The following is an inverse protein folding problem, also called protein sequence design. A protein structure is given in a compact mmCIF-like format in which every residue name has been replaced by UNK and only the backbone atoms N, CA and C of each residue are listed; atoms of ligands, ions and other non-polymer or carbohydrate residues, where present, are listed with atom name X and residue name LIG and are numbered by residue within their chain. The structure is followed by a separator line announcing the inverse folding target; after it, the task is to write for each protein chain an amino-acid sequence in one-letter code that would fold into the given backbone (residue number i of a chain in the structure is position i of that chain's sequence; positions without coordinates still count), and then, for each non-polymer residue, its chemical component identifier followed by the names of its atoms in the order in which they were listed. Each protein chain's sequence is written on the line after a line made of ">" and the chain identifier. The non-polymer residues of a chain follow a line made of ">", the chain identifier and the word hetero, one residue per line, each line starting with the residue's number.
data_IF_157223296042
#
_entry.id   IF_157223296042
#
_cell.length_a   1.000
_cell.length_b   1.000
_cell.length_c   1.000
_cell.angle_alpha   90.00
_cell.angle_beta   90.00
_cell.angle_gamma   90.00
#
_symmetry.space_group_name_H-M   'P 1'
#
loop_
_entity.id
_entity.type
_entity.pdbx_description
1 polymer ?
#
# COMPACT_ATOMS: atom_id res chain seq x y z
N UNK A 1 10.69 -6.35 -13.22
CA UNK A 1 10.97 -6.34 -11.91
C UNK A 1 10.30 -7.60 -10.79
N UNK A 2 11.17 -8.26 -9.85
CA UNK A 2 10.88 -9.22 -9.66
C UNK A 2 9.89 -8.74 -8.02
N UNK A 3 9.19 -9.07 -7.65
CA UNK A 3 8.09 -9.32 -6.47
C UNK A 3 8.60 -8.82 -5.18
N UNK A 4 9.98 -9.02 -5.24
CA UNK A 4 10.56 -8.40 -3.88
C UNK A 4 10.92 -7.31 -3.72
N UNK A 5 11.19 -6.35 -4.56
CA UNK A 5 11.34 -4.79 -4.52
C UNK A 5 9.79 -4.03 -3.92
N UNK A 6 8.85 -4.71 -4.48
CA UNK A 6 7.16 -4.26 -3.92
C UNK A 6 6.88 -4.66 -2.25
N UNK A 7 7.48 -5.62 -1.87
CA UNK A 7 7.09 -6.46 -0.43
C UNK A 7 8.35 -5.50 0.57
N UNK A 8 9.31 -4.97 -0.32
CA UNK A 8 10.56 -4.71 0.76
C UNK A 8 9.68 -3.11 1.44
N UNK A 9 9.02 -2.81 1.18
CA UNK A 9 8.07 -1.21 1.64
C UNK A 9 7.72 -1.68 2.66
N UNK A 10 6.72 -2.79 2.87
CA UNK A 10 6.24 -3.04 4.21
C UNK A 10 6.93 -3.90 5.40
N UNK A 11 8.10 -4.46 4.92
CA UNK A 11 9.48 -4.49 5.96
C UNK A 11 10.19 -3.59 6.17
N UNK A 12 10.07 -2.52 5.76
CA UNK A 12 11.28 -1.64 6.54
C UNK A 12 10.66 -1.15 7.57
N UNK A 13 9.38 -0.44 7.76
CA UNK A 13 8.38 -0.52 9.32
C UNK A 13 8.82 -1.58 10.24
N UNK A 14 8.89 -2.49 9.80
CA UNK A 14 9.25 -4.04 10.66
C UNK A 14 10.52 -4.33 11.09
N UNK A 15 11.67 -4.07 9.78
CA UNK A 15 12.84 -3.58 10.22
C UNK A 15 13.32 -2.85 11.01
N UNK A 16 13.07 -1.54 11.20
CA UNK A 16 13.65 -0.95 12.38
C UNK A 16 13.25 -1.30 13.66
N UNK A 17 12.07 -1.81 14.13
CA UNK A 17 12.07 -2.42 15.43
C UNK A 17 12.56 -3.79 15.91
N UNK A 18 12.46 -4.89 14.28
CA UNK A 18 13.26 -5.96 14.65
C UNK A 18 14.78 -5.96 14.87
N UNK A 19 15.53 -4.86 13.94
CA UNK A 19 16.91 -4.20 14.32
C UNK A 19 17.02 -3.55 15.54
N UNK A 20 16.18 -2.96 15.87
CA UNK A 20 16.48 -2.71 17.65
C UNK A 20 16.16 -3.44 18.43
N UNK A 21 15.45 -4.76 18.67
CA UNK A 21 15.50 -6.02 19.16
C UNK A 21 16.51 -6.82 18.91
N UNK A 22 17.09 -6.47 17.38
CA UNK A 22 18.53 -7.59 17.41
C UNK A 22 19.66 -6.89 18.06
N UNK A 23 19.51 -5.30 17.89
CA UNK A 23 20.81 -4.71 18.29
C UNK A 23 21.31 -4.46 20.08
N UNK A 24 19.60 -4.22 20.44
CA UNK A 24 19.41 -4.35 22.67
C UNK A 24 19.30 -5.91 22.67
N UNK A 25 19.35 -6.96 21.95
CA UNK A 25 18.86 -8.08 22.50
C UNK A 25 20.71 -8.76 23.01
N UNK A 26 20.87 -9.58 24.07
CA UNK A 26 21.63 -9.91 24.69
C UNK A 26 22.18 -11.39 23.86
N UNK A 27 23.43 -11.38 23.22
CA UNK A 27 24.11 -12.41 22.60
C UNK A 27 24.79 -13.22 24.19
N UNK A 28 24.12 -14.25 24.36
CA UNK A 28 23.97 -15.07 25.51
C UNK A 28 24.77 -15.29 25.51
N UNK A 29 25.82 -14.62 26.44
CA UNK A 29 26.93 -15.14 27.01
C UNK A 29 26.81 -16.05 28.50
N UNK A 30 26.47 -17.33 28.08
CA UNK A 30 26.95 -17.68 29.39
C UNK A 30 27.52 -17.20 30.67
N UNK A 31 27.52 -16.71 31.53
CA UNK A 31 27.97 -16.29 32.73
C UNK A 31 27.47 -15.00 33.35
N UNK A 32 26.56 -15.29 34.11
CA UNK A 32 26.77 -15.01 35.81
C UNK A 32 24.88 -15.12 36.37
N UNK A 33 24.95 -16.08 37.30
CA UNK A 33 23.55 -16.47 37.97
C UNK A 33 23.72 -15.18 39.43
N UNK A 34 23.96 -14.11 39.21
CA UNK A 34 23.39 -13.28 40.34
C UNK A 34 22.96 -11.59 39.88
N UNK A 35 21.86 -11.67 39.83
CA UNK A 35 21.16 -10.02 40.25
C UNK A 35 19.62 -10.26 39.86
N UNK A 36 18.84 -10.68 40.79
CA UNK A 36 16.99 -10.96 40.12
C UNK A 36 16.59 -9.81 40.52
N UNK A 37 17.21 -8.48 41.23
CA UNK A 37 15.99 -7.06 40.56
C UNK A 37 16.46 -6.69 39.01
N UNK A 38 17.77 -6.62 38.52
CA UNK A 38 17.87 -6.16 37.16
C UNK A 38 17.17 -6.65 35.74
N UNK A 39 17.53 -8.01 36.09
CA UNK A 39 16.53 -8.82 35.45
C UNK A 39 15.07 -8.64 34.92
N UNK A 40 14.37 -8.62 36.10
CA UNK A 40 13.21 -8.47 35.89
C UNK A 40 12.82 -6.91 35.01
N UNK A 41 13.52 -5.75 35.08
CA UNK A 41 13.51 -4.50 34.64
C UNK A 41 13.48 -4.49 33.09
N UNK A 42 15.00 -5.34 32.87
CA UNK A 42 15.04 -5.60 31.78
C UNK A 42 14.02 -7.06 30.72
N UNK A 43 13.24 -7.92 31.25
CA UNK A 43 12.29 -8.32 30.90
C UNK A 43 11.23 -7.21 30.63
N UNK A 44 10.48 -6.67 31.45
CA UNK A 44 9.78 -5.65 30.95
C UNK A 44 9.83 -4.51 30.43
N UNK A 45 11.21 -4.22 30.39
CA UNK A 45 11.56 -3.04 28.56
C UNK A 45 11.75 -3.63 27.47
N UNK A 46 12.09 -5.01 27.41
CA UNK A 46 12.04 -5.77 26.42
C UNK A 46 10.51 -6.30 25.95
N UNK A 47 9.53 -7.04 26.98
CA UNK A 47 8.49 -6.58 26.23
C UNK A 47 7.22 -5.73 25.90
N UNK A 48 7.82 -4.72 26.47
CA UNK A 48 7.07 -3.10 26.41
C UNK A 48 6.90 -2.89 24.80
N UNK A 49 8.59 -2.85 24.30
CA UNK A 49 9.01 -2.78 23.42
C UNK A 49 8.53 -3.73 22.24
N UNK A 50 8.81 -4.99 22.29
CA UNK A 50 7.88 -5.98 21.39
C UNK A 50 6.83 -5.96 21.31
N UNK A 51 5.97 -5.06 22.62
CA UNK A 51 4.76 -4.92 22.49
C UNK A 51 4.21 -3.63 21.68
N UNK A 52 5.00 -2.79 21.92
CA UNK A 52 4.62 -1.45 20.86
C UNK A 52 5.27 -1.66 19.61
N UNK A 53 6.17 -2.52 18.97
CA UNK A 53 6.01 -2.77 17.92
C UNK A 53 5.70 -3.88 17.24
N UNK A 54 4.51 -5.45 17.79
CA UNK A 54 3.52 -5.55 17.36
C UNK A 54 2.28 -4.74 17.09
N UNK A 55 2.11 -3.81 18.08
CA UNK A 55 0.98 -3.09 17.80
C UNK A 55 0.91 -2.21 16.87
N UNK A 56 1.87 -1.03 16.60
CA UNK A 56 2.28 -0.60 15.20
C UNK A 56 2.00 -0.92 14.11
N UNK A 57 3.00 -2.28 14.26
CA UNK A 57 2.89 -3.44 12.55
C UNK A 57 1.01 -3.95 12.33
N UNK A 58 0.82 -4.18 13.36
CA UNK A 58 -0.58 -4.60 13.41
C UNK A 58 -1.56 -3.44 13.10
N UNK A 59 -1.09 -2.07 13.47
CA UNK A 59 -1.95 -0.83 13.04
C UNK A 59 -1.41 -0.62 11.60
N UNK A 60 -0.14 -0.55 11.42
CA UNK A 60 0.15 -0.19 10.07
C UNK A 60 -0.44 -1.44 9.17
N UNK A 61 -0.39 -2.49 9.23
CA UNK A 61 -0.99 -4.01 8.58
C UNK A 61 -2.64 -3.51 8.36
N UNK A 62 -3.34 -3.46 8.96
CA UNK A 62 -4.81 -3.22 9.70
C UNK A 62 -5.18 -1.69 8.27
N UNK A 63 -4.54 -0.71 8.47
CA UNK A 63 -4.49 0.68 7.52
C UNK A 63 -4.13 -0.38 5.93
N UNK A 64 -3.15 -0.36 5.38
CA UNK A 64 -2.92 -1.03 4.65
C UNK A 64 -3.68 -1.64 3.57
N UNK A 65 -4.60 -2.91 4.71
CA UNK A 65 -5.14 -3.87 4.23
C UNK A 65 -6.50 -2.93 3.66
N UNK A 66 -7.01 -1.66 5.20
CA UNK A 66 -8.47 -0.79 4.98
C UNK A 66 -8.12 -0.21 3.67
N UNK A 67 -6.90 0.51 3.03
CA UNK A 67 -6.97 1.51 2.12
C UNK A 67 -7.10 0.55 0.70
N UNK A 68 -6.07 -1.01 0.76
CA UNK A 68 -6.75 -1.54 -0.56
C UNK A 68 -8.20 -1.88 -0.39
N UNK A 69 -8.48 -2.72 0.57
CA UNK A 69 -10.27 -3.00 0.20
C UNK A 69 -10.59 -2.16 -0.55
N UNK A 70 -10.95 -0.86 0.02
CA UNK A 70 -11.35 0.28 -0.28
C UNK A 70 -11.13 0.73 -1.50
N UNK A 71 -10.33 0.51 -2.16
CA UNK A 71 -9.77 1.17 -3.38
C UNK A 71 -9.81 -0.04 -4.48
N UNK A 72 -10.26 -1.47 -4.20
CA UNK A 72 -10.92 -2.46 -4.64
C UNK A 72 -12.01 -2.91 -4.67
N UNK A 73 -12.98 -2.49 -3.65
CA UNK A 73 -14.07 -1.98 -3.74
C UNK A 73 -14.63 -0.70 -4.76
N UNK A 74 -14.19 0.04 -4.77
CA UNK A 74 -14.39 1.25 -5.25
C UNK A 74 -14.03 0.82 -7.29
N UNK A 75 -13.07 0.14 -7.36
CA UNK A 75 -12.93 -0.23 -8.70
C UNK A 75 -13.88 -1.48 -9.22
N UNK A 76 -14.14 -2.87 -8.64
CA UNK A 76 -15.40 -3.48 -8.40
C UNK A 76 -16.49 -2.83 -8.73
N UNK A 77 -17.15 -1.43 -8.20
CA UNK A 77 -18.24 -0.49 -8.07
C UNK A 77 -18.04 -0.50 -9.39
N UNK A 78 -17.20 0.26 -9.90
CA UNK A 78 -17.34 1.07 -11.77
C UNK A 78 -17.12 -0.15 -12.22
N UNK A 79 -16.57 -1.66 -12.45
CA UNK A 79 -16.94 -2.55 -13.27
C UNK A 79 -18.26 -3.05 -13.00
N UNK A 80 -19.03 -3.18 -12.14
CA UNK A 80 -19.83 -3.79 -12.43
C UNK A 80 -21.33 -3.13 -12.15
N UNK A 81 -20.97 -1.55 -12.53
CA UNK A 81 -22.10 -0.66 -13.12
C UNK A 81 -22.10 -0.37 -14.57
N UNK A 82 -21.18 -0.83 -15.05
CA UNK A 82 -20.96 -1.01 -16.62
C UNK A 82 -20.12 0.11 -17.35
N UNK A 83 -19.61 1.28 -16.30
CA UNK A 83 -18.11 2.15 -16.49
C UNK A 83 -17.20 1.94 -16.97
N UNK A 84 -16.25 1.03 -16.97
CA UNK A 84 -15.07 0.23 -17.69
C UNK A 84 -14.96 -1.01 -17.43
N UNK A 85 -14.33 -1.58 -18.31
CA UNK A 85 -14.06 -3.36 -17.98
C UNK A 85 -12.68 -3.12 -17.00
N UNK A 86 -12.52 -4.24 -16.48
CA UNK A 86 -11.26 -4.05 -15.14
C UNK A 86 -10.05 -3.62 -15.67
N UNK A 87 -9.73 -3.79 -16.88
CA UNK A 87 -8.09 -3.46 -16.87
C UNK A 87 -8.57 -1.59 -17.62
N UNK A 88 -9.66 -1.07 -18.14
CA UNK A 88 -9.60 0.07 -18.11
C UNK A 88 -9.93 0.92 -16.65
N UNK A 89 -9.56 0.71 -15.23
CA UNK A 89 -9.53 1.42 -14.14
C UNK A 89 -8.22 1.09 -13.61
N UNK A 90 -7.57 1.99 -13.15
CA UNK A 90 -6.24 2.57 -12.64
C UNK A 90 -6.70 2.70 -11.51
N UNK A 91 -6.49 1.33 -10.48
CA UNK A 91 -6.56 1.48 -8.91
C UNK A 91 -5.12 0.71 -8.59
N UNK A 92 -4.29 1.45 -8.64
CA UNK A 92 -3.05 1.09 -8.15
C UNK A 92 -2.55 -0.22 -8.37
N UNK A 93 -0.99 -0.75 -8.28
CA UNK A 93 -0.17 -1.63 -8.75
C UNK A 93 -0.91 -3.30 -8.22
N UNK A 94 -1.82 -3.35 -7.63
CA UNK A 94 -2.36 -5.03 -7.31
C UNK A 94 -3.24 -5.32 -8.13
N UNK A 95 -4.40 -3.98 -8.16
CA UNK A 95 -5.75 -4.11 -9.40
C UNK A 95 -5.06 -4.38 -10.48
N UNK A 96 -4.26 -3.30 -11.16
CA UNK A 96 -3.53 -3.13 -12.23
C UNK A 96 -3.12 -4.44 -12.72
N UNK A 97 -2.18 -4.56 -11.84
CA UNK A 97 -1.24 -5.98 -12.36
C UNK A 97 -2.35 -7.55 -12.09
N UNK A 98 -3.57 -7.53 -11.38
CA UNK A 98 -4.34 -8.48 -11.78
C UNK A 98 -5.03 -8.63 -13.02
N UNK A 99 -5.76 -7.50 -13.34
CA UNK A 99 -6.26 -7.31 -14.73
C UNK A 99 -5.83 -7.25 -15.56
N UNK A 100 -4.88 -6.85 -15.86
CA UNK A 100 -3.77 -6.44 -16.68
C UNK A 100 -3.99 -7.93 -18.15
N UNK A 101 -4.40 -7.29 -19.26
CA UNK A 101 -4.04 -7.80 -19.95
C UNK A 101 -2.70 -8.88 -20.92
N UNK A 102 -1.73 -7.96 -20.21
CA UNK A 102 -0.75 -8.04 -20.69
C UNK A 102 0.63 -8.31 -18.93
N UNK A 103 1.40 -8.77 -19.32
CA UNK A 103 2.67 -9.11 -18.59
C UNK A 103 3.11 -7.52 -18.29
N UNK A 104 3.70 -7.36 -17.03
CA UNK A 104 4.76 -6.00 -16.68
C UNK A 104 6.09 -6.58 -17.77
N UNK A 105 5.76 -5.12 -18.25
CA UNK A 105 7.55 -4.85 -18.87
C UNK A 105 8.55 -4.96 -18.14
N UNK A 106 9.53 -5.85 -18.54
CA UNK A 106 11.13 -5.57 -17.78
C UNK A 106 11.66 -4.74 -17.68
N UNK A 107 10.89 -3.25 -18.90
CA UNK A 107 11.78 -1.79 -18.42
C UNK A 107 10.48 -0.92 -18.73
N UNK A 108 10.76 0.00 -17.88
CA UNK A 108 10.14 0.83 -17.85
C UNK A 108 10.05 2.29 -19.03
N UNK A 109 8.82 2.00 -19.39
CA UNK A 109 8.91 2.95 -20.39
C UNK A 109 9.03 4.85 -19.86
N UNK A 110 9.63 5.66 -20.05
CA UNK A 110 9.92 6.57 -19.46
C UNK A 110 9.39 7.90 -20.43
N UNK A 111 8.44 7.50 -21.66
CA UNK A 111 8.12 8.38 -21.53
C UNK A 111 6.78 9.07 -21.12
N UNK A 112 6.30 7.93 -20.27
CA UNK A 112 5.11 8.43 -19.75
C UNK A 112 5.87 9.05 -18.03
N UNK A 113 5.03 9.80 -17.80
CA UNK A 113 5.61 10.66 -16.85
C UNK A 113 5.70 10.16 -15.42
N UNK A 114 5.92 10.83 -14.44
CA UNK A 114 6.44 10.20 -12.75
C UNK A 114 4.93 10.16 -12.08
N UNK A 115 3.88 11.16 -12.86
CA UNK A 115 2.61 11.16 -12.05
C UNK A 115 1.95 10.03 -11.64
N UNK A 116 0.64 10.55 -11.88
CA UNK A 116 -0.40 9.66 -10.64
C UNK A 116 -0.48 7.83 -11.69
N UNK A 117 0.49 8.37 -12.61
CA UNK A 117 0.46 6.61 -13.20
C UNK A 117 1.60 6.13 -13.07
N UNK A 118 2.07 5.92 -12.02
CA UNK A 118 3.46 4.92 -11.74
C UNK A 118 3.20 4.08 -12.32
N UNK A 119 2.64 3.41 -12.20
CA UNK A 119 2.06 1.87 -12.41
C UNK A 119 2.22 1.60 -13.86
N UNK A 120 1.58 2.52 -14.72
CA UNK A 120 1.46 2.74 -16.19
C UNK A 120 2.57 2.39 -16.66
N UNK A 121 3.70 2.90 -16.31
CA UNK A 121 5.06 2.65 -16.81
C UNK A 121 5.35 1.54 -16.67
N UNK A 122 4.96 0.67 -16.33
CA UNK A 122 4.91 -0.75 -16.58
C UNK A 122 4.12 -1.75 -17.67
N UNK A 123 3.23 -0.96 -17.39
CA UNK A 123 1.84 -1.55 -18.25
C UNK A 123 1.27 -0.46 -19.35
N UNK A 124 2.34 -0.37 -20.58
CA UNK A 124 2.00 1.11 -21.64
C UNK A 124 1.00 0.72 -22.53
N UNK A 125 0.32 -0.34 -22.09
CA UNK A 125 -0.99 -0.94 -23.34
C UNK A 125 -2.32 -0.60 -22.38
N UNK A 126 -2.68 -0.11 -20.88
CA UNK A 126 -3.54 0.56 -20.41
C UNK A 126 -3.66 1.60 -20.39
N UNK A 127 -4.58 1.74 -20.75
CA UNK A 127 -5.33 3.44 -21.36
C UNK A 127 -6.35 3.83 -20.00
N UNK A 128 -6.16 4.38 -18.78
CA UNK A 128 -7.36 3.90 -17.97
C UNK A 128 -8.42 5.01 -18.34
N UNK A 129 -9.71 4.29 -18.28
CA UNK A 129 -11.11 5.53 -18.43
C UNK A 129 -11.07 6.16 -17.03
N UNK A 130 -10.96 5.20 -15.61
CA UNK A 130 -11.11 5.61 -14.79
C UNK A 130 -9.88 5.62 -13.50
N UNK A 131 -9.72 6.26 -12.80
CA UNK A 131 -8.68 6.31 -11.74
C UNK A 131 -9.32 6.70 -10.28
N UNK A 132 -8.76 5.48 -9.65
CA UNK A 132 -9.23 5.93 -8.04
C UNK A 132 -8.07 5.99 -7.76
N UNK A 133 -8.01 7.27 -7.16
CA UNK A 133 -6.70 7.87 -6.28
C UNK A 133 -7.14 8.25 -5.03
N UNK A 134 -5.78 8.13 -3.90
CA UNK A 134 -5.86 8.06 -2.44
C UNK A 134 -5.85 9.62 -2.26
N UNK A 135 -5.36 10.74 -3.32
CA UNK A 135 -5.34 12.06 -3.34
C UNK A 135 -6.41 13.10 -4.24
N UNK A 136 -6.55 14.48 -4.09
CA UNK A 136 -6.67 15.13 -5.42
C UNK A 136 -5.66 15.28 -6.14
N UNK A 137 -6.93 15.60 -7.16
CA UNK A 137 -5.72 15.55 -8.66
C UNK A 137 -6.40 16.90 -9.41
N UNK A 138 -5.39 17.96 -9.76
CA UNK A 138 -5.79 18.71 -11.03
C UNK A 138 -5.06 18.09 -12.02
N UNK A 139 -5.58 17.52 -13.30
CA UNK A 139 -4.99 16.95 -14.36
C UNK A 139 -5.30 17.93 -15.38
N UNK A 140 -5.41 18.37 -16.78
CA UNK A 140 -6.57 18.57 -18.37
C UNK A 140 -6.53 17.48 -18.04
N UNK A 141 -8.13 17.12 -18.85
CA UNK A 141 -8.54 16.09 -18.88
C UNK A 141 -9.64 14.90 -18.33
N UNK A 142 -8.69 15.35 -16.94
CA UNK A 142 -9.51 14.64 -16.01
C UNK A 142 -10.65 15.59 -15.41
N UNK A 143 -12.06 14.41 -15.23
CA UNK A 143 -13.08 14.98 -14.00
C UNK A 143 -13.46 13.95 -13.20
N UNK A 144 -13.49 15.13 -12.00
CA UNK A 144 -14.03 14.25 -10.86
C UNK A 144 -15.29 13.71 -10.77
N UNK A 145 -15.11 12.22 -10.57
CA UNK A 145 -16.90 11.35 -10.94
C UNK A 145 -17.36 11.70 -9.12
N UNK A 146 -16.30 10.90 -8.34
CA UNK A 146 -16.73 10.66 -6.87
C UNK A 146 -15.42 10.96 -5.78
N UNK A 147 -16.05 11.12 -4.25
CA UNK A 147 -15.43 11.07 -3.36
C UNK A 147 -16.00 10.08 -1.91
N UNK A 148 -14.97 9.14 -2.10
CA UNK A 148 -15.43 7.30 -1.83
C UNK A 148 -14.68 7.37 -0.22
N UNK A 149 -15.56 7.78 0.80
CA UNK A 149 -15.04 7.55 1.94
C UNK A 149 -14.61 6.21 2.62
N UNK A 150 -13.40 6.26 3.10
CA UNK A 150 -13.46 4.83 4.21
C UNK A 150 -12.66 4.90 5.60
N UNK A 151 -12.75 4.09 6.37
CA UNK A 151 -12.66 3.81 7.87
C UNK A 151 -10.96 3.48 7.98
N UNK A 152 -10.40 3.78 8.54
CA UNK A 152 -9.14 3.54 9.10
C UNK A 152 -8.87 2.75 10.13
N UNK A 153 -8.05 1.82 10.62
CA UNK A 153 -8.29 0.94 11.68
C UNK A 153 -7.02 1.52 12.57
N UNK A 154 -7.08 1.19 13.85
CA UNK A 154 -6.11 1.85 14.95
C UNK A 154 -5.46 3.57 15.19
N UNK A 155 -6.82 4.19 14.40
CA UNK A 155 -7.23 5.54 15.08
C UNK A 155 -8.14 6.10 14.52
N UNK A 156 -8.91 6.72 14.97
CA UNK A 156 -9.95 7.14 14.51
C UNK A 156 -10.56 8.02 13.41
N UNK A 157 -9.50 7.92 12.28
CA UNK A 157 -9.19 8.06 11.18
C UNK A 157 -10.97 7.99 10.04
N UNK A 158 -11.08 9.22 9.68
CA UNK A 158 -11.93 8.88 8.02
C UNK A 158 -10.54 9.46 6.94
N UNK A 159 -10.38 8.85 6.02
CA UNK A 159 -9.49 9.01 4.99
C UNK A 159 -11.05 8.87 3.26
N UNK A 160 -10.34 9.34 2.56
CA UNK A 160 -11.20 9.37 0.77
C UNK A 160 -10.31 9.03 0.00
N UNK A 161 -10.93 8.45 -1.54
CA UNK A 161 -10.60 7.96 -2.28
C UNK A 161 -11.35 8.96 -3.47
N UNK A 162 -10.40 9.41 -4.10
CA UNK A 162 -11.09 10.23 -5.41
C UNK A 162 -11.14 9.47 -6.94
N UNK A 163 -12.49 9.32 -7.05
CA UNK A 163 -12.53 8.72 -8.52
C UNK A 163 -12.60 9.44 -9.55
N UNK A 164 -11.59 9.60 -10.80
CA UNK A 164 -11.47 10.77 -11.36
C UNK A 164 -11.80 9.47 -12.99
N UNK A 165 -12.78 10.47 -13.93
CA UNK A 165 -12.77 9.73 -15.43
C UNK A 165 -11.94 10.78 -16.27
N UNK A 166 -11.18 9.70 -16.74
CA UNK A 166 -9.96 10.21 -17.92
C UNK A 166 -10.83 11.01 -19.48
N UNK A 167 -10.47 12.00 -19.48
CA UNK A 167 -10.77 12.16 -21.06
C UNK A 167 -9.95 12.29 -22.17
N UNK A 168 -10.33 11.23 -23.25
CA UNK A 168 -9.27 11.07 -24.60
C UNK A 168 -9.51 9.07 -24.19
N UNK A 169 -9.93 8.89 -23.68
CA UNK A 169 -9.43 6.77 -23.60
C UNK A 169 -10.70 6.68 -24.43
N UNK A 170 -10.60 6.69 -25.81
CA UNK A 170 -11.58 6.50 -26.77
C UNK A 170 -12.01 4.80 -26.77
N UNK A 171 -11.51 4.07 -25.47
CA UNK A 171 -11.79 2.52 -25.36
C UNK A 171 -12.40 2.15 -24.49
N UNK A 172 -13.29 2.63 -23.72
CA UNK A 172 -14.01 2.31 -22.45
C UNK A 172 -15.14 1.62 -22.60
N UNK A 173 -15.33 0.60 -23.51
CA UNK A 173 -16.44 -0.16 -23.60
C UNK A 173 -15.71 -1.18 -24.76
#
# INVERSE_FOLDING_TARGET
>A
MQGRDIYDRYLMPLAIPALALLLTGPVPALRDMRTGVRSGVRVGAVAVAAGMVAVTSATLLTNAFAFDTAVWRTATRLVDAGQADAEHVDAGLVWDGYHSPTAMADHVNRSIGLDVFGALRYLPNNSPCFVVSPSSHAAAGWKLVSVQHYKTYGLVGKAALYVYRVGGSQRCR
#
